data_IF_840993944250
#
_entry.id   IF_840993944250
#
_cell.length_a   1.000
_cell.length_b   1.000
_cell.length_c   1.000
_cell.angle_alpha   90.00
_cell.angle_beta   90.00
_cell.angle_gamma   90.00
#
_symmetry.space_group_name_H-M   'P 1'
#
loop_
_entity.id
_entity.type
_entity.pdbx_description
1 polymer ?
#
# COMPACT_ATOMS: atom_id res chain seq x y z
N UNK A 1 14.11 -20.98 -7.23
CA UNK A 1 12.74 -21.50 -8.04
C UNK A 1 12.93 -22.58 -6.68
N UNK A 2 12.54 -21.57 -5.47
CA UNK A 2 11.79 -22.81 -3.84
C UNK A 2 10.92 -23.75 -4.53
N UNK A 3 11.48 -24.88 -3.45
CA UNK A 3 10.67 -26.10 -3.43
C UNK A 3 9.30 -25.80 -3.03
N UNK A 4 8.49 -25.89 -3.93
CA UNK A 4 6.67 -25.84 -3.94
C UNK A 4 5.75 -26.81 -3.11
N UNK A 5 5.83 -26.95 -2.04
CA UNK A 5 4.76 -28.00 -1.23
C UNK A 5 3.64 -26.70 -1.78
N UNK A 6 3.37 -26.82 -3.05
CA UNK A 6 1.70 -26.25 -3.09
C UNK A 6 0.45 -26.56 -2.93
N UNK A 7 -0.15 -26.19 -1.97
CA UNK A 7 -1.56 -26.49 -2.02
C UNK A 7 -2.22 -25.72 -2.90
N UNK A 8 -3.31 -26.66 -3.08
CA UNK A 8 -3.98 -26.39 -4.27
C UNK A 8 -3.70 -25.84 -6.01
N UNK A 9 -2.50 -26.76 -6.37
CA UNK A 9 -1.62 -26.60 -7.73
C UNK A 9 -2.98 -25.87 -8.85
N UNK A 10 -4.06 -26.70 -8.51
CA UNK A 10 -5.39 -26.84 -9.65
C UNK A 10 -6.11 -25.63 -9.60
N UNK A 11 -6.49 -24.92 -8.28
CA UNK A 11 -6.67 -24.13 -7.88
C UNK A 11 -7.00 -22.39 -8.29
N UNK A 12 -7.96 -21.90 -8.84
CA UNK A 12 -7.46 -19.94 -9.40
C UNK A 12 -6.73 -19.06 -8.68
N UNK A 13 -6.09 -19.98 -7.05
CA UNK A 13 -5.42 -19.67 -6.26
C UNK A 13 -4.69 -20.51 -5.63
N UNK A 14 -3.30 -20.54 -5.22
CA UNK A 14 -2.08 -21.57 -5.16
C UNK A 14 -1.66 -21.10 -4.09
N UNK A 15 -1.03 -21.31 -2.76
CA UNK A 15 -0.01 -21.23 -1.87
C UNK A 15 0.74 -21.82 -1.73
N UNK A 16 2.45 -21.45 -1.83
CA UNK A 16 3.42 -21.63 -1.34
C UNK A 16 3.64 -21.57 0.40
N UNK A 17 4.04 -22.50 1.31
CA UNK A 17 4.84 -22.67 2.59
C UNK A 17 6.16 -21.87 2.52
N UNK A 18 6.86 -21.12 3.40
CA UNK A 18 8.28 -20.95 3.07
C UNK A 18 8.35 -20.86 4.48
N UNK A 19 8.94 -22.04 4.94
CA UNK A 19 9.64 -21.87 6.29
C UNK A 19 10.98 -21.17 6.39
N UNK A 20 10.93 -19.81 6.95
CA UNK A 20 11.90 -19.11 7.07
C UNK A 20 13.21 -19.97 8.32
N UNK A 21 12.67 -21.02 9.08
CA UNK A 21 14.08 -21.78 9.74
C UNK A 21 14.56 -22.75 8.71
N UNK A 22 13.60 -23.65 8.13
CA UNK A 22 14.59 -24.51 7.27
C UNK A 22 15.00 -23.56 6.54
N UNK A 23 14.04 -22.79 5.28
CA UNK A 23 14.53 -22.86 3.79
C UNK A 23 15.90 -21.60 3.73
N UNK A 24 15.67 -20.67 4.42
CA UNK A 24 17.30 -19.98 4.98
C UNK A 24 18.01 -20.47 5.64
N UNK A 25 17.51 -22.26 6.28
CA UNK A 25 18.69 -22.03 6.96
C UNK A 25 19.09 -21.43 8.27
N UNK A 26 18.32 -21.02 9.19
CA UNK A 26 18.20 -19.91 9.74
C UNK A 26 18.21 -20.38 11.35
N UNK A 27 18.95 -21.01 12.63
CA UNK A 27 18.85 -21.99 13.06
C UNK A 27 18.63 -20.92 14.40
N UNK A 28 19.18 -19.39 14.23
CA UNK A 28 18.63 -18.55 15.25
C UNK A 28 17.25 -17.72 15.05
N UNK A 29 16.53 -18.30 14.28
CA UNK A 29 14.95 -18.22 14.38
C UNK A 29 14.22 -17.81 15.28
N UNK A 30 13.82 -17.14 16.17
CA UNK A 30 13.41 -17.41 17.48
C UNK A 30 11.63 -17.12 17.38
N UNK A 31 11.49 -15.76 16.77
CA UNK A 31 9.99 -15.49 16.21
C UNK A 31 10.15 -14.01 15.07
N UNK A 32 9.75 -14.42 14.13
CA UNK A 32 9.09 -13.22 13.26
C UNK A 32 7.97 -12.24 13.59
N UNK A 33 8.36 -10.77 13.64
CA UNK A 33 7.66 -10.18 13.92
C UNK A 33 7.34 -9.08 12.85
N UNK A 34 7.91 -9.05 11.68
CA UNK A 34 7.37 -7.83 10.61
C UNK A 34 8.26 -8.79 9.25
N UNK A 35 7.52 -8.61 8.13
CA UNK A 35 8.02 -8.88 6.87
C UNK A 35 7.12 -8.34 6.40
N UNK A 36 8.00 -7.66 5.18
CA UNK A 36 7.78 -6.96 3.97
C UNK A 36 8.47 -7.33 2.84
N UNK A 37 8.11 -7.76 1.04
CA UNK A 37 8.46 -8.14 0.32
C UNK A 37 8.16 -7.34 -0.95
N UNK A 38 8.75 -6.15 -1.75
CA UNK A 38 8.74 -6.16 -2.65
C UNK A 38 9.64 -6.28 -3.73
N UNK A 39 9.17 -6.42 -5.06
CA UNK A 39 10.18 -6.66 -6.56
C UNK A 39 10.99 -8.03 -5.95
N UNK A 40 10.73 -9.02 -5.42
CA UNK A 40 11.27 -9.91 -4.94
C UNK A 40 12.65 -9.54 -3.73
N UNK A 41 12.28 -8.75 -3.51
CA UNK A 41 13.03 -8.18 -1.94
C UNK A 41 12.20 -8.56 -0.77
N UNK A 42 13.15 -9.13 0.31
CA UNK A 42 12.04 -9.39 1.46
C UNK A 42 13.27 -8.90 2.74
N UNK A 43 12.06 -8.35 3.77
CA UNK A 43 13.16 -7.69 4.79
C UNK A 43 12.10 -8.42 5.67
N UNK A 44 13.05 -9.28 6.70
CA UNK A 44 11.82 -9.64 7.86
C UNK A 44 12.66 -9.28 9.27
N UNK A 45 12.29 -8.77 10.14
CA UNK A 45 12.58 -8.56 11.32
C UNK A 45 12.48 -9.83 12.26
N UNK A 46 13.07 -10.27 12.78
CA UNK A 46 13.16 -11.87 13.89
C UNK A 46 13.61 -11.79 14.84
N UNK A 47 14.21 -10.57 15.48
CA UNK A 47 14.34 -9.96 16.71
C UNK A 47 14.36 -8.61 17.45
N UNK A 48 14.27 -8.41 18.29
CA UNK A 48 13.90 -7.06 18.80
C UNK A 48 15.19 -5.59 17.57
N UNK A 49 15.78 -6.60 17.31
CA UNK A 49 16.83 -5.29 16.40
C UNK A 49 17.63 -6.26 15.06
N UNK A 50 17.26 -7.43 15.03
CA UNK A 50 17.75 -8.00 13.86
C UNK A 50 16.84 -8.10 12.34
N UNK A 51 17.65 -8.00 11.32
CA UNK A 51 16.96 -7.65 10.40
C UNK A 51 17.26 -8.52 9.27
N UNK A 52 16.45 -9.39 8.56
CA UNK A 52 16.95 -10.35 7.48
C UNK A 52 16.35 -9.82 6.52
N UNK A 53 17.38 -10.28 5.44
CA UNK A 53 17.60 -9.55 4.10
C UNK A 53 18.14 -10.51 3.01
N UNK A 54 16.49 -11.01 2.45
CA UNK A 54 16.69 -12.38 1.33
C UNK A 54 16.27 -11.32 -0.12
N UNK A 55 17.27 -11.90 -0.54
CA UNK A 55 16.70 -11.81 -2.48
C UNK A 55 16.73 -12.59 -3.03
N UNK A 56 15.87 -13.10 -4.12
CA UNK A 56 15.48 -14.16 -5.30
C UNK A 56 16.59 -13.59 -6.02
N UNK A 57 17.00 -12.80 -6.26
CA UNK A 57 18.32 -12.64 -8.11
C UNK A 57 19.65 -12.75 -7.29
N UNK A 58 19.99 -13.03 -6.26
CA UNK A 58 21.36 -12.92 -5.34
C UNK A 58 21.55 -14.25 -5.04
N UNK A 59 20.75 -15.58 -5.30
CA UNK A 59 21.11 -16.73 -4.71
C UNK A 59 20.80 -16.79 -3.09
N UNK A 60 20.24 -18.09 -2.77
CA UNK A 60 19.65 -17.97 -1.97
C UNK A 60 20.04 -17.78 -0.26
N UNK A 61 21.37 -16.98 -0.01
CA UNK A 61 21.66 -16.73 0.99
C UNK A 61 21.26 -15.27 1.31
N UNK A 62 20.99 -15.12 2.65
CA UNK A 62 20.07 -13.89 3.43
C UNK A 62 21.48 -13.60 3.61
N UNK A 63 21.26 -11.69 4.37
CA UNK A 63 22.34 -11.47 4.98
C UNK A 63 21.62 -11.06 5.95
N UNK A 64 21.93 -10.27 7.17
CA UNK A 64 21.91 -9.79 8.39
C UNK A 64 21.96 -8.57 8.77
N UNK A 65 21.41 -7.67 9.35
CA UNK A 65 21.33 -5.98 9.72
C UNK A 65 21.38 -6.18 11.10
N UNK A 66 21.62 -5.41 11.79
CA UNK A 66 21.62 -4.83 13.08
C UNK A 66 21.26 -3.60 13.55
N UNK A 67 20.32 -3.17 14.18
CA UNK A 67 19.37 -2.06 14.39
C UNK A 67 20.02 -1.51 15.61
N UNK A 68 20.77 -0.47 16.07
CA UNK A 68 21.34 0.05 17.22
C UNK A 68 20.13 0.46 18.25
N UNK A 69 19.00 -0.31 17.77
CA UNK A 69 17.86 -0.29 18.82
C UNK A 69 18.06 -0.84 20.26
N UNK A 70 17.57 -0.31 21.90
CA UNK A 70 18.14 -0.71 23.19
C UNK A 70 15.81 -1.55 23.46
N UNK A 71 16.51 -2.58 24.17
CA UNK A 71 15.54 -2.88 24.79
C UNK A 71 14.23 -2.03 25.56
N UNK A 72 13.30 -1.80 26.09
CA UNK A 72 12.24 -2.54 25.47
C UNK A 72 11.60 -2.39 23.97
N UNK A 73 12.34 -1.55 23.24
CA UNK A 73 12.19 -0.87 21.78
C UNK A 73 12.70 -1.88 20.69
N UNK A 74 11.37 -1.99 19.94
CA UNK A 74 11.81 -2.96 18.80
C UNK A 74 11.13 -2.74 17.07
N UNK A 75 11.17 -3.03 16.57
CA UNK A 75 10.64 -2.83 15.07
C UNK A 75 9.21 -3.18 14.90
N UNK A 76 8.47 -2.24 14.53
CA UNK A 76 7.26 -1.75 14.77
C UNK A 76 6.73 -2.04 12.83
N UNK A 77 7.21 -1.16 12.02
CA UNK A 77 6.76 -1.26 10.82
C UNK A 77 7.94 -1.42 9.74
N UNK A 78 7.83 -1.95 8.95
CA UNK A 78 8.95 -1.93 7.84
C UNK A 78 8.46 -1.60 6.27
N UNK A 79 8.37 -0.45 6.00
CA UNK A 79 7.92 -0.05 4.42
C UNK A 79 9.07 -0.23 3.60
N UNK A 80 8.95 -0.93 2.74
CA UNK A 80 10.05 -1.47 1.19
C UNK A 80 9.16 -0.45 0.20
N UNK A 81 9.99 0.26 -0.90
CA UNK A 81 10.06 0.50 -1.78
C UNK A 81 9.97 -0.50 -3.15
N UNK A 82 9.21 0.22 -4.17
CA UNK A 82 8.24 -0.50 -5.39
C UNK A 82 9.64 -1.32 -5.90
N UNK A 83 10.50 -0.12 -5.88
CA UNK A 83 11.83 -0.52 -6.91
C UNK A 83 13.06 -1.60 -5.71
N UNK A 84 12.56 -2.42 -4.73
CA UNK A 84 13.05 -3.04 -4.07
C UNK A 84 14.12 -1.95 -3.52
N UNK A 85 14.91 -0.91 -3.12
CA UNK A 85 16.40 -0.80 -3.10
C UNK A 85 16.16 0.20 -1.74
N UNK A 86 15.20 0.87 -1.46
CA UNK A 86 14.91 1.69 -0.35
C UNK A 86 13.85 1.06 1.02
N UNK A 87 14.29 1.05 2.27
CA UNK A 87 13.59 0.65 3.56
C UNK A 87 13.77 1.68 3.93
N UNK A 88 12.36 2.34 4.85
CA UNK A 88 12.32 3.15 6.44
C UNK A 88 11.74 1.94 6.81
N UNK A 89 12.55 1.75 8.35
CA UNK A 89 12.32 0.74 9.13
C UNK A 89 12.08 2.01 10.59
N UNK A 90 10.67 1.53 11.11
CA UNK A 90 10.34 2.22 12.31
C UNK A 90 10.04 1.88 13.45
N UNK A 91 10.17 1.74 14.38
CA UNK A 91 10.40 1.21 16.01
C UNK A 91 9.03 1.71 16.67
N UNK A 92 8.76 0.47 17.71
CA UNK A 92 7.63 1.30 18.59
C UNK A 92 7.95 2.47 19.53
N UNK A 93 9.20 2.47 20.15
CA UNK A 93 9.17 4.22 20.66
C UNK A 93 9.84 5.03 19.41
N UNK A 94 9.66 4.90 18.24
CA UNK A 94 9.80 6.16 17.26
C UNK A 94 11.26 6.50 16.91
N UNK A 95 11.90 5.24 17.30
CA UNK A 95 13.13 5.39 16.30
C UNK A 95 12.90 4.95 14.75
N UNK A 96 14.01 5.64 13.95
CA UNK A 96 13.60 5.70 12.46
C UNK A 96 14.76 5.26 11.63
N UNK A 97 15.13 4.19 10.79
CA UNK A 97 16.14 3.62 9.90
C UNK A 97 15.92 3.79 8.59
N UNK A 98 16.68 4.11 8.07
CA UNK A 98 16.79 3.80 6.22
C UNK A 98 17.37 2.88 6.12
N UNK A 99 17.64 1.83 4.66
CA UNK A 99 18.33 1.11 4.70
C UNK A 99 18.29 1.24 2.80
N UNK A 100 19.51 1.18 2.76
CA UNK A 100 19.65 0.89 1.05
C UNK A 100 20.09 -0.41 0.85
N UNK A 101 19.10 -1.38 0.45
CA UNK A 101 19.50 -3.10 0.16
C UNK A 101 20.38 -3.13 -1.09
N UNK A 102 21.14 -2.78 -1.52
CA UNK A 102 22.28 -2.59 -2.56
C UNK A 102 23.33 -2.87 -1.61
N UNK A 103 23.28 -1.92 -0.83
CA UNK A 103 24.66 -2.17 -0.03
C UNK A 103 24.32 -2.35 1.68
N UNK A 104 23.31 -2.60 2.28
CA UNK A 104 23.07 -3.18 3.06
C UNK A 104 23.31 -2.02 4.40
N UNK A 105 23.85 -0.92 3.84
CA UNK A 105 23.68 0.45 4.90
C UNK A 105 22.73 0.79 5.52
N UNK A 106 22.60 0.93 7.02
CA UNK A 106 21.83 1.08 8.09
C UNK A 106 22.05 2.37 8.21
N UNK A 107 21.04 3.90 8.36
CA UNK A 107 20.82 4.84 8.37
C UNK A 107 20.36 5.48 9.17
N UNK A 108 20.44 6.19 10.54
CA UNK A 108 19.64 6.63 11.62
C UNK A 108 19.34 8.21 11.27
N UNK A 109 17.99 7.98 11.44
CA UNK A 109 17.04 8.88 10.98
C UNK A 109 17.02 9.80 12.21
N UNK A 110 17.52 10.35 13.03
CA UNK A 110 18.17 11.02 14.56
C UNK A 110 16.63 12.50 14.00
N UNK A 111 16.16 12.92 12.94
CA UNK A 111 15.32 13.87 13.01
C UNK A 111 14.43 13.45 12.87
N UNK A 112 13.77 12.23 12.79
CA UNK A 112 12.14 11.79 12.48
C UNK A 112 12.37 10.97 14.02
N UNK A 113 11.53 11.34 15.32
CA UNK A 113 11.34 10.94 16.35
C UNK A 113 9.83 10.74 16.73
N UNK A 114 9.21 9.64 15.26
CA UNK A 114 7.75 9.48 15.78
C UNK A 114 7.60 7.66 15.40
N UNK A 115 6.34 7.62 15.66
CA UNK A 115 6.42 5.96 15.01
C UNK A 115 5.65 6.66 13.56
N UNK A 116 6.19 5.82 12.19
CA UNK A 116 5.79 6.10 11.05
C UNK A 116 5.06 4.62 10.72
N UNK A 117 4.05 4.63 10.37
CA UNK A 117 3.04 3.52 10.29
C UNK A 117 2.62 3.89 8.49
N UNK A 118 2.58 4.55 7.80
CA UNK A 118 2.36 4.83 6.66
C UNK A 118 3.88 5.34 5.63
N UNK A 119 4.03 5.06 4.10
CA UNK A 119 5.22 5.44 3.36
C UNK A 119 4.49 5.77 1.83
N UNK A 120 4.30 7.01 1.34
CA UNK A 120 3.73 7.52 -0.12
C UNK A 120 5.44 7.69 -0.62
N UNK A 121 5.73 6.30 -1.39
CA UNK A 121 6.64 6.49 -2.16
C UNK A 121 6.39 7.20 -3.84
N UNK A 122 7.47 8.02 -3.47
CA UNK A 122 7.14 8.90 -5.22
C UNK A 122 7.44 8.20 -6.42
N UNK A 123 6.63 7.85 -7.47
CA UNK A 123 6.59 7.08 -8.69
C UNK A 123 7.87 7.73 -9.33
N UNK A 124 8.08 9.11 -9.77
CA UNK A 124 9.06 9.72 -10.44
C UNK A 124 9.96 8.23 -10.08
N UNK A 125 10.71 8.30 -8.57
CA UNK A 125 11.90 7.36 -8.06
C UNK A 125 11.60 5.89 -8.29
N UNK A 126 10.79 5.50 -9.19
CA UNK A 126 10.60 4.35 -9.00
C UNK A 126 11.76 3.20 -9.80
N UNK A 127 12.74 4.13 -10.42
CA UNK A 127 13.72 3.44 -11.10
C UNK A 127 14.69 3.64 -10.46
N UNK A 128 14.92 4.81 -9.17
CA UNK A 128 16.35 5.46 -9.14
C UNK A 128 16.81 4.61 -7.65
N UNK A 129 18.42 4.44 -7.79
CA UNK A 129 18.88 4.01 -6.80
C UNK A 129 19.80 4.63 -5.74
N UNK A 130 19.53 5.70 -6.14
CA UNK A 130 20.75 6.32 -5.01
C UNK A 130 19.86 7.61 -4.50
N UNK A 131 18.16 8.03 -4.60
CA UNK A 131 17.23 8.58 -3.74
C UNK A 131 16.15 8.16 -4.06
N UNK A 132 15.38 8.03 -3.09
CA UNK A 132 13.95 7.84 -2.62
C UNK A 132 13.33 8.99 -3.39
N UNK A 133 13.80 10.25 -4.08
CA UNK A 133 13.14 11.42 -4.15
C UNK A 133 12.45 11.70 -2.81
N UNK A 134 11.57 12.64 -2.82
CA UNK A 134 10.50 12.85 -1.88
C UNK A 134 9.57 12.67 -1.55
N UNK A 135 9.33 12.00 -0.22
CA UNK A 135 8.45 10.72 0.40
C UNK A 135 7.62 11.38 1.19
N UNK A 136 6.38 10.86 1.15
CA UNK A 136 5.52 11.38 2.21
C UNK A 136 5.26 10.37 3.72
N UNK A 137 6.17 10.27 4.37
CA UNK A 137 6.03 9.79 5.83
C UNK A 137 4.60 9.49 6.81
N UNK A 138 3.55 8.90 6.56
CA UNK A 138 2.50 9.03 7.85
C UNK A 138 3.00 8.68 8.78
N UNK A 139 2.28 9.40 10.69
CA UNK A 139 2.71 8.95 11.73
C UNK A 139 1.18 8.43 12.29
N UNK A 140 1.82 7.43 13.61
CA UNK A 140 1.04 7.05 14.41
C UNK A 140 -0.76 7.97 14.80
N UNK A 141 0.23 9.46 15.07
CA UNK A 141 -0.41 10.71 15.29
C UNK A 141 -1.07 11.32 14.49
N UNK A 142 -1.44 10.82 13.17
CA UNK A 142 -2.47 11.46 11.87
C UNK A 142 -1.64 12.94 10.88
N UNK A 143 -0.10 12.83 11.59
CA UNK A 143 0.83 13.32 11.07
C UNK A 143 1.28 13.45 9.62
N UNK A 144 1.79 14.21 8.90
CA UNK A 144 2.37 13.80 7.40
C UNK A 144 3.66 14.32 7.61
N UNK A 145 4.94 14.22 7.16
CA UNK A 145 6.03 14.58 7.15
C UNK A 145 6.67 14.14 5.74
N UNK A 146 7.52 14.95 4.95
CA UNK A 146 7.87 14.92 3.80
C UNK A 146 9.71 15.03 4.42
N UNK A 147 9.85 13.54 3.52
CA UNK A 147 11.25 13.07 3.79
C UNK A 147 12.15 12.74 2.60
N UNK A 148 13.46 13.34 2.50
CA UNK A 148 14.17 12.92 1.14
C UNK A 148 15.33 12.07 1.94
N UNK A 149 15.64 10.68 1.43
CA UNK A 149 16.70 10.01 1.83
C UNK A 149 17.86 10.12 0.60
N UNK A 150 19.17 9.99 0.59
CA UNK A 150 20.31 9.16 -0.71
C UNK A 150 20.65 8.16 0.10
N UNK A 151 21.53 7.42 -0.69
CA UNK A 151 22.20 5.95 -0.78
C UNK A 151 22.94 5.99 -0.02
N UNK A 152 23.64 7.03 0.23
CA UNK A 152 24.50 7.57 1.66
C UNK A 152 24.29 7.97 2.90
N UNK A 153 22.53 7.77 3.27
CA UNK A 153 21.93 8.69 4.07
C UNK A 153 22.21 9.75 4.59
N UNK A 154 22.41 10.51 3.60
CA UNK A 154 22.17 12.14 3.71
C UNK A 154 20.72 12.07 3.65
N UNK A 155 19.40 12.98 4.54
CA UNK A 155 18.53 12.97 5.00
C UNK A 155 18.15 14.51 4.89
N UNK A 156 16.94 15.29 3.96
CA UNK A 156 16.61 16.13 4.11
C UNK A 156 14.49 16.26 4.95
N UNK A 157 15.02 16.95 5.82
CA UNK A 157 12.87 16.93 6.26
C UNK A 157 12.54 18.00 6.00
N UNK A 158 11.23 18.12 5.60
CA UNK A 158 10.40 19.19 6.23
C UNK A 158 9.30 18.61 7.34
N UNK A 159 9.93 19.24 8.39
CA UNK A 159 8.73 18.82 9.63
C UNK A 159 7.23 19.29 9.28
N UNK A 160 6.14 18.20 10.22
CA UNK A 160 4.90 18.41 9.84
C UNK A 160 4.07 19.35 9.24
N UNK A 161 4.03 19.30 7.97
CA UNK A 161 3.35 18.86 6.72
C UNK A 161 1.49 19.39 7.20
N UNK A 162 1.23 19.02 8.19
CA UNK A 162 0.18 19.13 8.82
C UNK A 162 0.34 18.88 10.24
N UNK A 163 0.05 19.80 11.32
CA UNK A 163 -0.47 19.21 12.59
C UNK A 163 -1.99 18.29 12.61
N UNK A 164 -2.33 18.41 11.67
CA UNK A 164 -3.61 17.73 12.06
C UNK A 164 -4.74 17.10 10.63
N UNK A 165 -3.96 16.50 9.65
CA UNK A 165 -5.15 15.67 8.91
C UNK A 165 -5.99 15.12 9.68
N UNK A 166 -6.40 14.86 11.32
CA UNK A 166 -6.81 14.14 11.64
C UNK A 166 -8.37 15.48 12.34
N UNK A 167 -8.13 16.68 12.75
CA UNK A 167 -8.92 17.56 12.84
C UNK A 167 -9.77 18.56 12.26
N UNK A 168 -9.34 18.25 10.37
CA UNK A 168 -10.34 19.36 10.21
C UNK A 168 -11.55 18.83 9.47
N UNK A 169 -12.12 17.92 10.28
CA UNK A 169 -13.77 17.71 10.27
C UNK A 169 -14.68 17.71 11.57
N UNK A 170 -13.85 18.77 12.83
CA UNK A 170 -14.48 19.25 13.58
C UNK A 170 -15.88 20.02 13.74
N UNK A 171 -16.09 20.88 12.52
CA UNK A 171 -16.90 21.85 12.01
C UNK A 171 -18.76 21.09 12.20
N UNK A 172 -18.63 19.90 12.47
CA UNK A 172 -19.89 18.95 12.46
C UNK A 172 -20.40 17.55 13.20
N UNK A 173 -19.65 17.61 14.33
CA UNK A 173 -20.19 16.90 15.37
C UNK A 173 -20.62 17.42 16.51
N UNK A 174 -21.49 17.90 16.54
CA UNK A 174 -21.99 18.48 18.09
C UNK A 174 -21.63 17.46 19.37
N UNK A 175 -21.06 17.62 19.94
CA UNK A 175 -20.21 16.90 20.97
C UNK A 175 -19.05 17.58 21.38
N UNK A 176 -18.37 18.53 21.09
CA UNK A 176 -17.63 19.10 22.00
C UNK A 176 -16.02 18.30 22.94
N UNK A 177 -15.73 17.13 22.35
CA UNK A 177 -14.71 16.61 22.49
C UNK A 177 -13.82 16.24 21.94
N UNK A 178 -12.32 16.48 21.60
CA UNK A 178 -11.43 16.26 20.59
C UNK A 178 -11.72 14.94 20.53
N UNK A 179 -11.45 14.59 19.26
CA UNK A 179 -11.20 13.22 18.19
C UNK A 179 -10.20 12.79 18.52
N UNK A 180 -9.86 11.41 19.06
CA UNK A 180 -8.38 10.89 19.02
C UNK A 180 -7.77 10.58 17.89
N UNK A 181 -6.84 11.27 18.14
CA UNK A 181 -5.62 11.05 16.82
C UNK A 181 -5.62 9.69 16.13
N UNK A 182 -5.95 9.49 14.64
CA UNK A 182 -6.03 8.16 14.03
C UNK A 182 -4.38 8.24 13.09
N UNK A 183 -4.13 6.73 13.44
CA UNK A 183 -2.92 7.00 12.88
C UNK A 183 -3.22 6.77 10.70
N UNK A 184 -2.14 7.59 10.17
CA UNK A 184 -1.99 6.92 8.82
C UNK A 184 -1.50 5.67 8.94
N UNK A 185 -2.55 4.65 7.98
CA UNK A 185 -2.76 3.40 7.24
C UNK A 185 -2.27 2.92 6.31
N UNK A 186 -2.21 3.89 5.59
CA UNK A 186 -1.63 4.06 4.17
C UNK A 186 -1.34 5.49 3.33
N UNK A 187 -0.35 5.40 2.15
CA UNK A 187 -0.73 7.09 1.69
C UNK A 187 -0.13 6.27 0.04
N UNK A 188 -1.24 6.44 -0.91
CA UNK A 188 -0.91 5.86 -2.78
C UNK A 188 -1.18 7.55 -2.93
N UNK A 189 0.45 7.82 -4.08
CA UNK A 189 0.60 8.81 -4.84
C UNK A 189 0.78 8.60 -5.93
N UNK A 190 0.42 9.83 -7.07
CA UNK A 190 0.21 9.71 -8.34
C UNK A 190 0.68 10.67 -8.83
N UNK A 191 1.15 10.73 -10.08
CA UNK A 191 1.48 11.81 -11.06
C UNK A 191 0.29 12.08 -11.90
N UNK A 192 -0.50 13.02 -12.40
CA UNK A 192 -1.82 13.02 -12.99
C UNK A 192 -1.49 13.47 -14.30
N UNK A 193 0.03 14.20 -14.60
CA UNK A 193 0.29 14.93 -16.38
C UNK A 193 1.30 14.28 -16.69
N UNK A 194 1.05 14.10 -17.78
CA UNK A 194 2.25 13.61 -18.46
C UNK A 194 3.23 14.95 -20.25
N UNK A 195 1.70 15.16 -19.76
CA UNK A 195 2.05 16.34 -21.27
C UNK A 195 2.58 17.96 -21.34
N UNK A 196 3.06 18.57 -19.74
CA UNK A 196 3.54 19.46 -19.64
C UNK A 196 4.66 19.34 -18.55
N UNK A 197 5.84 19.06 -18.62
CA UNK A 197 7.09 18.68 -17.71
C UNK A 197 7.00 19.98 -17.13
N UNK A 198 6.51 21.28 -16.93
CA UNK A 198 6.24 22.41 -16.03
C UNK A 198 5.64 22.42 -15.15
N UNK A 199 4.29 21.94 -15.82
CA UNK A 199 3.27 21.54 -14.86
C UNK A 199 2.46 20.61 -14.15
N UNK A 200 3.34 20.03 -13.37
CA UNK A 200 3.51 18.94 -12.96
C UNK A 200 2.08 18.64 -11.66
N UNK A 201 0.91 17.88 -12.37
CA UNK A 201 -0.10 17.73 -11.09
C UNK A 201 0.15 16.60 -10.86
N UNK A 202 -0.41 16.74 -9.16
CA UNK A 202 0.12 15.41 -8.30
C UNK A 202 -1.33 15.05 -7.32
N UNK A 203 -1.52 13.90 -7.21
CA UNK A 203 -2.75 13.51 -6.28
C UNK A 203 -1.72 12.46 -5.19
N UNK A 204 -2.64 12.59 -4.04
CA UNK A 204 -2.47 12.17 -2.68
C UNK A 204 -3.60 11.21 -2.41
N UNK A 205 -3.40 9.83 -2.01
CA UNK A 205 -5.00 9.35 -1.38
C UNK A 205 -4.25 9.08 0.34
N UNK A 206 -4.74 9.44 1.11
CA UNK A 206 -4.54 8.71 2.57
C UNK A 206 -5.49 8.59 3.50
N UNK A 207 -5.28 7.07 3.67
CA UNK A 207 -6.25 6.35 4.74
C UNK A 207 -5.75 6.33 5.69
N UNK A 208 -6.53 6.36 6.70
CA UNK A 208 -7.04 6.23 8.04
C UNK A 208 -8.09 5.75 8.12
N UNK A 209 -8.43 5.14 9.48
CA UNK A 209 -9.35 4.09 9.94
C UNK A 209 -11.26 4.53 9.49
N UNK A 210 -11.65 5.82 9.40
CA UNK A 210 -12.53 5.89 8.99
C UNK A 210 -12.54 6.82 8.10
N UNK A 211 -11.88 7.02 7.16
CA UNK A 211 -11.27 8.24 6.30
C UNK A 211 -10.61 7.48 5.17
N UNK A 212 -10.84 8.10 3.65
CA UNK A 212 -10.16 8.19 3.30
C UNK A 212 -9.98 9.87 2.28
N UNK A 213 -9.01 10.37 2.58
CA UNK A 213 -8.44 11.43 1.84
C UNK A 213 -8.08 11.43 0.42
N UNK A 214 -8.87 12.24 -0.21
CA UNK A 214 -7.82 12.35 -1.96
C UNK A 214 -7.79 14.07 -1.56
N UNK A 215 -6.31 14.50 -2.26
CA UNK A 215 -5.53 15.60 -2.15
C UNK A 215 -5.21 15.82 -3.27
N UNK A 216 -5.73 16.70 -4.31
CA UNK A 216 -4.89 16.83 -5.76
C UNK A 216 -4.71 18.59 -5.67
N UNK A 217 -3.30 18.64 -6.48
CA UNK A 217 -2.58 19.87 -6.28
C UNK A 217 -2.06 19.61 -7.31
N UNK A 218 -1.70 21.58 -8.17
CA UNK A 218 -1.47 21.54 -9.37
C UNK A 218 0.21 22.13 -8.63
N UNK A 219 1.18 22.04 -9.23
CA UNK A 219 2.89 22.44 -8.60
C UNK A 219 2.65 23.78 -9.30
N UNK A 220 3.03 24.60 -8.28
CA UNK A 220 2.34 26.02 -8.94
C UNK A 220 4.50 26.00 -9.48
N UNK A 221 4.78 27.27 -10.53
CA UNK A 221 6.06 27.05 -10.96
C UNK A 221 6.55 27.77 -9.69
N UNK A 222 8.09 27.10 -9.02
CA UNK A 222 8.51 28.06 -7.86
C UNK A 222 9.06 29.50 -7.83
N UNK A 223 8.39 30.54 -6.74
CA UNK A 223 8.37 31.56 -7.55
C UNK A 223 10.12 32.01 -7.75
N UNK A 224 9.85 32.91 -8.42
CA UNK A 224 11.07 33.38 -9.23
C UNK A 224 12.23 33.92 -7.83
N UNK A 225 13.10 33.82 -8.30
CA UNK A 225 14.47 34.06 -7.02
C UNK A 225 14.24 35.76 -7.12
N UNK A 226 13.90 36.18 -6.04
CA UNK A 226 13.50 37.51 -6.00
C UNK A 226 15.34 37.90 -5.81
N UNK A 227 15.72 38.15 -7.20
CA UNK A 227 16.72 38.87 -7.49
C UNK A 227 17.26 40.42 -6.52
N UNK A 228 18.11 40.25 -5.20
CA UNK A 228 18.57 40.87 -4.51
C UNK A 228 17.76 42.42 -4.37
N UNK A 229 17.19 42.34 -3.01
CA UNK A 229 17.03 43.83 -2.96
C UNK A 229 18.40 44.66 -3.01
N UNK A 230 18.43 45.71 -3.33
CA UNK A 230 19.71 46.56 -3.93
C UNK A 230 19.91 47.09 -2.54
N UNK A 231 21.66 46.12 -2.54
CA UNK A 231 22.55 46.40 -1.44
C UNK A 231 23.03 48.14 -1.50
N UNK A 232 22.79 48.99 -1.02
CA UNK A 232 23.31 50.41 -1.14
C UNK A 232 24.74 50.07 -1.29
N UNK A 233 25.25 50.91 -1.95
CA UNK A 233 26.90 51.09 -2.16
C UNK A 233 27.69 51.37 -0.79
N UNK A 234 26.66 52.34 -0.18
CA UNK A 234 27.31 51.84 1.45
C UNK A 234 28.20 50.54 2.09
N UNK A 235 27.15 49.36 1.81
CA UNK A 235 27.22 48.08 2.38
C UNK A 235 28.62 47.39 1.69
N UNK A 236 29.02 47.90 0.50
CA UNK A 236 30.44 47.11 0.25
C UNK A 236 31.36 47.54 0.98
N UNK A 237 31.69 48.60 1.85
CA UNK A 237 32.85 49.07 2.77
C UNK A 237 33.12 48.79 3.73
N UNK A 238 31.97 47.67 3.93
CA UNK A 238 32.18 47.00 5.52
C UNK A 238 32.03 45.17 5.38
N UNK A 239 33.10 44.37 4.94
CA UNK A 239 33.00 43.16 4.57
C UNK A 239 32.30 41.96 5.19
N UNK A 240 30.76 42.68 4.75
CA UNK A 240 29.86 41.76 5.20
C UNK A 240 29.64 40.95 3.77
N UNK A 241 30.08 39.94 3.56
CA UNK A 241 29.87 38.32 2.44
C UNK A 241 28.71 37.74 3.13
N UNK A 242 27.55 38.31 2.50
CA UNK A 242 26.38 37.38 3.14
C UNK A 242 26.58 36.06 2.55
N UNK A 243 27.39 35.32 3.64
CA UNK A 243 27.78 33.73 2.95
C UNK A 243 26.63 33.50 4.03
N UNK A 244 25.47 32.96 3.56
CA UNK A 244 24.39 32.26 4.79
C UNK A 244 23.04 32.26 4.69
N UNK A 245 22.74 32.74 3.70
CA UNK A 245 20.90 32.07 3.32
C UNK A 245 21.17 30.69 3.05
N UNK A 246 20.53 29.94 4.09
CA UNK A 246 20.55 28.31 4.04
C UNK A 246 19.33 28.71 3.11
N UNK A 247 19.55 28.26 1.69
CA UNK A 247 17.66 28.13 0.83
C UNK A 247 17.29 26.80 1.57
N UNK A 248 15.93 27.49 1.99
CA UNK A 248 14.82 26.61 2.07
C UNK A 248 14.56 25.62 1.87
N UNK A 249 14.40 24.29 2.64
CA UNK A 249 14.79 23.04 1.76
C UNK A 249 13.63 22.97 0.44
N UNK A 250 13.76 23.05 -0.60
CA UNK A 250 12.95 22.79 -1.87
C UNK A 250 12.15 21.38 -1.51
N UNK A 251 10.88 21.81 -1.39
CA UNK A 251 9.72 21.11 -1.27
C UNK A 251 8.94 20.31 -2.30
N UNK A 252 8.75 19.04 -2.75
CA UNK A 252 7.77 18.47 -3.38
C UNK A 252 6.14 18.70 -3.42
N UNK A 253 6.30 18.07 -2.37
CA UNK A 253 4.81 17.34 -1.97
C UNK A 253 3.92 18.72 -0.20
N UNK A 254 4.95 19.71 -0.16
CA UNK A 254 4.32 20.59 0.56
C UNK A 254 3.48 20.98 0.15
N UNK A 255 2.94 21.43 -0.76
CA UNK A 255 1.71 21.94 -1.63
C UNK A 255 0.64 21.18 -1.42
N UNK A 256 0.42 20.06 -1.10
CA UNK A 256 -0.69 19.31 -0.91
C UNK A 256 -1.33 20.17 0.47
N UNK A 257 -0.42 20.30 1.31
CA UNK A 257 -1.10 20.76 2.70
C UNK A 257 -1.31 21.86 3.38
N UNK A 258 -1.00 23.26 2.35
CA UNK A 258 -0.53 24.40 2.80
C UNK A 258 -0.89 25.22 1.63
N UNK A 259 -1.72 24.73 0.15
CA UNK A 259 -1.86 25.68 -0.54
C UNK A 259 -3.42 25.69 -0.67
N UNK A 260 -3.78 27.41 -0.72
CA UNK A 260 -5.02 27.19 -1.05
C UNK A 260 -5.59 26.89 -2.21
N UNK A 261 -5.12 26.24 -3.68
CA UNK A 261 -5.45 26.07 -4.21
C UNK A 261 -5.45 24.26 -4.88
N UNK A 262 -5.32 23.93 -3.48
CA UNK A 262 -5.51 22.17 -3.20
C UNK A 262 -7.00 21.72 -3.06
N UNK A 263 -7.09 20.98 -4.14
CA UNK A 263 -8.69 20.57 -4.01
C UNK A 263 -8.33 18.91 -3.06
N UNK A 264 -9.82 18.97 -2.66
CA UNK A 264 -9.90 18.22 -1.43
C UNK A 264 -11.18 17.64 -1.17
N UNK A 265 -11.33 15.98 -1.57
CA UNK A 265 -12.71 15.21 -0.87
C UNK A 265 -12.38 14.02 -0.55
N UNK A 266 -13.22 14.23 0.48
CA UNK A 266 -13.01 13.32 2.12
C UNK A 266 -14.08 12.17 2.19
N UNK A 267 -14.15 11.05 1.65
CA UNK A 267 -15.19 9.45 2.26
C UNK A 267 -14.90 8.94 3.38
N UNK A 268 -15.79 9.10 4.36
CA UNK A 268 -15.82 9.05 5.46
C UNK A 268 -16.86 7.49 5.73
N UNK A 269 -16.38 6.84 6.78
CA UNK A 269 -16.92 6.26 7.46
C UNK A 269 -18.03 6.44 8.16
N UNK A 270 -18.83 5.56 8.55
CA UNK A 270 -20.60 5.89 9.00
C UNK A 270 -20.59 5.46 10.56
N UNK A 271 -19.51 4.21 10.75
CA UNK A 271 -19.42 3.93 11.93
C UNK A 271 -17.62 4.54 12.87
N UNK A 272 -17.94 4.21 14.05
CA UNK A 272 -16.32 4.10 14.76
C UNK A 272 -16.18 3.53 15.63
N UNK A 273 -14.95 2.54 15.68
CA UNK A 273 -14.81 1.80 16.77
C UNK A 273 -13.52 1.64 16.61
N UNK A 274 -12.91 1.80 17.85
CA UNK A 274 -11.09 1.71 18.40
C UNK A 274 -10.91 0.21 18.04
N UNK A 275 -11.37 -0.67 17.93
CA UNK A 275 -11.09 -1.92 17.47
C UNK A 275 -10.14 -1.17 16.05
N UNK A 276 -10.17 -0.91 15.62
CA UNK A 276 -9.93 -0.73 13.73
C UNK A 276 -9.09 1.02 13.78
N UNK A 277 -8.57 1.34 15.20
CA UNK A 277 -7.39 2.82 15.12
C UNK A 277 -6.58 2.17 14.31
N UNK A 278 -6.17 1.25 14.46
CA UNK A 278 -4.77 1.11 13.20
C UNK A 278 -5.05 0.02 11.93
N UNK A 279 -6.69 -0.30 11.79
CA UNK A 279 -7.03 -0.74 10.42
C UNK A 279 -7.67 -0.11 9.95
N UNK A 280 -7.08 0.11 8.61
CA UNK A 280 -7.29 1.40 7.43
C UNK A 280 -6.85 0.63 6.19
N UNK A 281 -6.82 -0.54 5.80
CA UNK A 281 -5.74 -0.70 4.72
C UNK A 281 -6.29 -0.58 3.43
N UNK A 282 -5.90 0.01 2.66
CA UNK A 282 -5.82 0.43 1.07
C UNK A 282 -5.35 -0.18 0.49
N UNK A 283 -5.88 -1.20 -0.36
CA UNK A 283 -5.70 -1.45 -1.93
C UNK A 283 -5.95 -1.42 -2.99
N UNK A 284 -4.81 -1.41 -4.18
CA UNK A 284 -5.84 -1.11 -5.40
C UNK A 284 -4.81 -2.16 -6.45
N UNK A 285 -5.96 -2.14 -7.22
CA UNK A 285 -5.58 -3.33 -9.11
C UNK A 285 -6.13 -2.52 -9.78
N UNK A 286 -4.99 -2.77 -10.90
CA UNK A 286 -4.22 -3.11 -11.24
C UNK A 286 -2.93 -2.33 -10.24
N UNK A 287 -1.82 -3.00 -9.50
CA UNK A 287 -0.73 -2.28 -8.64
C UNK A 287 0.69 -1.74 -9.80
N UNK A 288 0.69 -2.20 -11.21
CA UNK A 288 1.69 -1.63 -12.17
C UNK A 288 1.34 -0.74 -13.02
N UNK A 289 -0.05 -0.67 -13.77
CA UNK A 289 -0.40 -0.06 -14.38
C UNK A 289 -1.49 1.20 -13.29
N UNK A 290 -2.51 2.13 -14.13
CA UNK A 290 -2.93 2.86 -13.25
C UNK A 290 -4.39 1.99 -12.64
N UNK A 291 -4.48 2.08 -11.83
CA UNK A 291 -5.38 1.31 -10.71
C UNK A 291 -6.83 1.80 -11.33
N UNK A 292 -7.54 0.61 -11.29
CA UNK A 292 -9.09 0.78 -11.25
C UNK A 292 -9.80 0.33 -10.69
N UNK A 293 -9.64 -0.06 -9.63
CA UNK A 293 -10.49 -0.81 -8.65
C UNK A 293 -9.75 -0.19 -7.10
N UNK A 294 -10.21 -0.01 -6.26
CA UNK A 294 -9.90 0.16 -5.00
C UNK A 294 -11.02 -1.10 -3.95
N UNK A 295 -9.93 -1.25 -2.84
CA UNK A 295 -10.91 -1.94 -1.93
C UNK A 295 -9.99 -1.04 -0.34
N UNK A 296 -10.81 -0.44 0.47
CA UNK A 296 -10.91 0.00 1.71
C UNK A 296 -11.75 -0.51 2.81
N UNK A 297 -10.44 -1.19 4.13
CA UNK A 297 -11.11 -2.12 5.49
C UNK A 297 -11.21 -0.26 5.90
N UNK A 298 -12.72 -0.37 6.95
CA UNK A 298 -13.35 0.47 7.34
C UNK A 298 -14.00 0.13 8.64
N UNK A 299 -14.54 0.74 9.43
CA UNK A 299 -15.46 0.27 10.23
C UNK A 299 -16.58 -0.11 9.80
N UNK A 300 -17.10 0.09 8.95
CA UNK A 300 -18.75 -0.43 8.27
C UNK A 300 -18.43 -2.02 7.71
N UNK A 301 -17.01 -2.26 6.97
CA UNK A 301 -17.03 -3.13 6.14
C UNK A 301 -15.93 -2.83 5.01
N UNK A 302 -16.03 -3.38 4.30
CA UNK A 302 -14.65 -3.36 3.30
C UNK A 302 -15.31 -2.78 1.81
N UNK A 303 -15.15 -1.70 1.80
CA UNK A 303 -15.68 -1.13 0.77
C UNK A 303 -14.55 -1.36 -0.46
N UNK A 304 -15.96 -1.69 -1.93
CA UNK A 304 -14.91 -1.83 -3.12
C UNK A 304 -15.55 -0.81 -3.83
N UNK A 305 -14.99 -0.39 -4.62
CA UNK A 305 -15.29 0.34 -5.68
C UNK A 305 -14.19 0.63 -7.05
N UNK A 306 -14.70 1.72 -8.33
CA UNK A 306 -13.95 1.70 -9.25
C UNK A 306 -12.86 3.09 -8.89
N UNK A 307 -11.76 3.32 -9.08
CA UNK A 307 -10.72 4.17 -9.65
C UNK A 307 -10.79 4.49 -10.56
N UNK A 308 -10.82 6.22 -10.32
CA UNK A 308 -10.65 6.77 -12.05
C UNK A 308 -9.61 8.35 -11.17
N UNK A 309 -8.34 8.39 -11.35
CA UNK A 309 -7.31 9.12 -11.22
C UNK A 309 -7.40 10.27 -11.73
N UNK A 310 -8.13 9.97 -13.36
CA UNK A 310 -8.20 11.01 -14.14
C UNK A 310 -9.72 11.67 -14.17
N UNK A 311 -10.17 11.60 -12.99
CA UNK A 311 -11.50 12.23 -13.41
C UNK A 311 -11.91 13.50 -13.14
N UNK A 312 -12.57 14.04 -14.07
CA UNK A 312 -12.92 15.59 -14.03
C UNK A 312 -13.26 16.18 -12.83
N UNK A 313 -13.90 15.37 -12.13
CA UNK A 313 -14.33 15.90 -10.41
C UNK A 313 -13.73 15.21 -9.75
N UNK A 314 -13.16 15.95 -8.12
CA UNK A 314 -12.55 14.83 -7.69
C UNK A 314 -13.12 14.20 -7.07
N UNK A 315 -14.72 14.24 -6.78
CA UNK A 315 -15.12 13.14 -6.07
C UNK A 315 -15.96 11.91 -6.65
N UNK A 316 -15.47 11.94 -8.17
CA UNK A 316 -15.91 10.75 -8.78
C UNK A 316 -13.93 9.96 -9.00
N UNK A 317 -13.08 10.41 -8.13
CA UNK A 317 -11.87 9.62 -8.42
C UNK A 317 -12.33 8.00 -7.27
N UNK A 318 -12.66 8.14 -6.61
CA UNK A 318 -13.42 6.90 -5.95
C UNK A 318 -14.78 6.93 -5.55
N UNK A 319 -15.23 5.65 -7.06
CA UNK A 319 -16.74 5.49 -6.79
C UNK A 319 -16.84 4.44 -5.85
N UNK A 320 -17.27 3.89 -4.85
CA UNK A 320 -18.22 3.17 -4.44
C UNK A 320 -19.06 2.13 -5.24
N UNK A 321 -18.88 0.88 -5.52
CA UNK A 321 -19.85 -0.20 -6.10
C UNK A 321 -20.35 -1.34 -5.19
N UNK A 322 -19.80 -1.93 -4.28
CA UNK A 322 -20.61 -2.62 -3.50
C UNK A 322 -19.87 -1.83 -1.40
N UNK A 323 -20.29 -2.53 -0.67
CA UNK A 323 -19.61 -3.12 1.04
C UNK A 323 -19.69 -4.47 1.19
N UNK A 324 -18.62 -4.81 1.80
CA UNK A 324 -18.92 -6.21 2.20
C UNK A 324 -18.96 -6.17 3.65
N UNK A 325 -19.99 -6.80 4.38
CA UNK A 325 -20.04 -6.65 5.33
C UNK A 325 -18.74 -7.08 6.61
N UNK A 326 -18.93 -7.06 7.57
CA UNK A 326 -17.43 -7.83 8.29
C UNK A 326 -17.92 -9.02 9.36
N UNK A 327 -17.10 -9.89 8.82
CA UNK A 327 -17.26 -11.24 9.41
C UNK A 327 -17.94 -11.39 10.89
N UNK A 328 -19.06 -12.00 11.60
CA UNK A 328 -19.53 -12.03 12.87
C UNK A 328 -19.36 -13.70 13.39
N UNK A 329 -18.41 -13.93 14.19
CA UNK A 329 -18.05 -15.28 14.57
C UNK A 329 -18.64 -15.12 16.50
N UNK A 330 -19.61 -16.29 16.42
CA UNK A 330 -20.24 -16.15 17.87
C UNK A 330 -21.10 -14.56 17.94
N UNK A 331 -21.13 -14.30 17.21
CA UNK A 331 -21.79 -12.49 17.51
C UNK A 331 -20.80 -11.70 17.81
N UNK A 332 -19.43 -11.66 17.50
CA UNK A 332 -18.14 -11.34 17.60
C UNK A 332 -17.81 -10.60 16.00
N UNK A 333 -17.62 -9.24 16.50
CA UNK A 333 -17.01 -9.01 14.42
C UNK A 333 -15.35 -9.55 14.68
N UNK A 334 -15.31 -10.08 13.42
CA UNK A 334 -13.90 -10.76 13.33
C UNK A 334 -13.53 -9.76 12.11
N UNK A 335 -12.72 -8.99 11.96
CA UNK A 335 -12.24 -8.05 10.81
C UNK A 335 -11.27 -8.44 10.26
N UNK A 336 -10.78 -8.46 8.82
CA UNK A 336 -9.42 -9.02 8.33
C UNK A 336 -8.57 -8.02 8.89
N UNK A 337 -7.36 -9.18 9.21
CA UNK A 337 -6.23 -8.43 9.83
C UNK A 337 -5.04 -7.84 8.35
N UNK A 338 -5.55 -7.99 7.26
CA UNK A 338 -5.00 -7.57 6.18
C UNK A 338 -6.01 -7.61 4.44
N UNK A 339 -6.42 -7.05 3.63
CA UNK A 339 -6.68 -7.28 2.22
C UNK A 339 -5.80 -6.94 1.49
N UNK A 340 -6.29 -7.45 0.21
CA UNK A 340 -5.56 -7.80 -1.10
C UNK A 340 -6.13 -7.80 -2.72
N UNK A 341 -6.26 -6.79 -3.23
CA UNK A 341 -7.14 -7.05 -4.66
C UNK A 341 -6.19 -8.10 -5.47
N UNK A 342 -6.96 -8.65 -6.58
CA UNK A 342 -7.07 -9.00 -7.64
C UNK A 342 -7.57 -9.03 -8.79
N UNK A 343 -7.53 -9.69 -9.99
CA UNK A 343 -8.21 -9.06 -10.77
C UNK A 343 -9.79 -9.34 -10.78
N UNK A 344 -10.02 -10.52 -10.28
CA UNK A 344 -11.65 -10.69 -9.99
C UNK A 344 -11.53 -11.28 -8.72
N UNK A 345 -10.72 -11.22 -7.63
CA UNK A 345 -11.25 -11.78 -6.67
C UNK A 345 -10.78 -10.07 -5.18
N UNK A 346 -10.92 -10.82 -4.12
CA UNK A 346 -10.32 -10.41 -3.01
C UNK A 346 -9.84 -10.92 -1.73
N UNK A 347 -8.55 -10.77 -1.58
CA UNK A 347 -7.69 -12.29 -0.28
C UNK A 347 -7.87 -11.14 0.84
N UNK A 348 -9.12 -12.11 2.04
CA UNK A 348 -9.14 -11.67 3.06
C UNK A 348 -8.62 -12.31 4.36
N UNK A 349 -6.86 -12.10 4.52
CA UNK A 349 -6.49 -12.78 5.95
C UNK A 349 -7.22 -12.16 7.14
N UNK A 350 -7.51 -13.44 8.13
CA UNK A 350 -7.53 -13.68 9.02
C UNK A 350 -6.68 -14.20 10.30
N UNK A 351 -7.23 -13.87 11.46
CA UNK A 351 -6.08 -14.32 12.64
C UNK A 351 -5.31 -16.10 12.44
N UNK A 352 -6.25 -16.99 11.79
CA UNK A 352 -5.78 -18.32 11.15
C UNK A 352 -6.04 -18.80 9.68
N UNK A 353 -6.35 -18.10 9.30
CA UNK A 353 -7.45 -18.35 7.33
C UNK A 353 -6.76 -17.05 6.58
N UNK A 354 -7.17 -17.46 5.39
CA UNK A 354 -7.14 -16.81 4.32
C UNK A 354 -8.56 -16.93 3.30
N UNK A 355 -9.28 -16.28 3.33
CA UNK A 355 -10.83 -16.19 2.38
C UNK A 355 -10.34 -15.50 1.12
N UNK A 356 -10.77 -15.83 -0.12
CA UNK A 356 -10.79 -15.27 -1.56
C UNK A 356 -12.53 -14.97 -1.82
N UNK A 357 -12.91 -13.97 -2.17
CA UNK A 357 -14.17 -13.65 -2.56
C UNK A 357 -13.99 -13.56 -3.77
N UNK A 358 -15.27 -13.86 -4.77
CA UNK A 358 -15.43 -12.68 -5.81
C UNK A 358 -15.81 -11.37 -6.07
N UNK A 359 -15.27 -11.01 -6.58
CA UNK A 359 -15.47 -9.49 -6.78
C UNK A 359 -17.15 -9.14 -7.95
N UNK A 360 -17.35 -10.41 -8.37
CA UNK A 360 -18.70 -10.25 -9.04
C UNK A 360 -19.54 -11.02 -8.57
N UNK A 361 -20.99 -10.09 -8.17
CA UNK A 361 -22.30 -11.00 -7.71
C UNK A 361 -22.46 -12.13 -7.87
N UNK A 362 -22.43 -13.49 -7.04
CA UNK A 362 -23.52 -13.21 -5.51
C UNK A 362 -21.40 -12.99 -4.32
N UNK A 363 -20.87 -12.36 -4.70
CA UNK A 363 -19.70 -12.12 -4.04
C UNK A 363 -19.14 -13.39 -3.15
N UNK A 364 -19.44 -14.90 -3.71
CA UNK A 364 -19.60 -16.06 -3.01
C UNK A 364 -17.63 -16.48 -2.64
N UNK A 365 -17.32 -17.06 -1.12
CA UNK A 365 -16.28 -17.52 -1.11
C UNK A 365 -15.75 -18.72 -1.93
N UNK A 366 -14.82 -18.06 -2.57
CA UNK A 366 -14.28 -18.99 -3.85
C UNK A 366 -12.92 -20.50 -3.29
N UNK A 367 -12.36 -19.53 -2.26
CA UNK A 367 -10.98 -20.30 -1.89
C UNK A 367 -11.39 -20.09 -0.42
N UNK A 368 -10.61 -20.91 0.42
CA UNK A 368 -10.09 -20.93 1.64
C UNK A 368 -9.28 -21.74 2.31
N UNK A 369 -8.22 -20.79 2.61
CA UNK A 369 -7.47 -21.63 3.45
C UNK A 369 -6.91 -21.67 4.82
N UNK A 370 -7.34 -22.64 6.19
CA UNK A 370 -7.01 -22.90 7.21
C UNK A 370 -6.01 -23.24 7.10
N UNK A 371 -5.04 -22.57 8.68
CA UNK A 371 -4.19 -23.48 8.71
C UNK A 371 -3.95 -23.80 10.43
N UNK A 372 -2.86 -24.99 10.59
CA UNK A 372 -3.08 -25.15 12.10
C UNK A 372 -2.77 -24.39 13.07
N UNK A 373 -3.07 -24.50 14.66
CA UNK A 373 -3.22 -23.32 15.16
C UNK A 373 -1.38 -23.24 15.89
N UNK A 374 -0.62 -24.44 15.42
CA UNK A 374 1.00 -24.10 15.79
C UNK A 374 1.67 -22.94 14.68
N UNK A 375 0.68 -22.90 14.14
CA UNK A 375 1.88 -21.85 13.09
C UNK A 375 1.74 -20.20 13.86
N UNK A 376 0.57 -20.62 14.68
CA UNK A 376 0.11 -19.06 14.92
C UNK A 376 -0.41 -17.97 14.44
N UNK A 377 -1.01 -17.13 15.13
CA UNK A 377 -1.70 -16.40 14.12
C UNK A 377 -1.22 -15.60 12.95
N UNK A 378 -1.92 -15.19 12.14
CA UNK A 378 -1.26 -14.01 11.13
C UNK A 378 -0.63 -13.14 11.79
N UNK A 379 0.03 -12.53 11.56
CA UNK A 379 1.22 -11.34 11.90
C UNK A 379 0.98 -10.00 11.02
N UNK A 380 1.12 -10.70 9.90
CA UNK A 380 0.74 -9.27 8.56
C UNK A 380 0.25 -10.03 7.33
N UNK A 381 -0.06 -9.44 6.40
CA UNK A 381 -0.79 -9.44 5.26
C UNK A 381 0.25 -8.44 4.03
N UNK A 382 1.39 -8.80 3.38
CA UNK A 382 2.04 -7.94 1.80
C UNK A 382 1.42 -8.16 0.50
N UNK A 383 1.58 -7.26 0.14
CA UNK A 383 1.45 -7.64 -1.46
C UNK A 383 2.79 -7.02 -1.99
N UNK A 384 3.04 -8.08 -2.48
CA UNK A 384 4.76 -7.41 -3.67
C UNK A 384 3.83 -6.86 -4.97
N UNK A 385 3.69 -5.79 -5.07
CA UNK A 385 3.10 -4.79 -6.20
C UNK A 385 3.59 -5.38 -7.51
N UNK A 386 5.01 -5.84 -7.73
CA UNK A 386 5.40 -5.69 -9.10
C UNK A 386 5.45 -7.57 -9.02
N UNK A 387 5.82 -8.39 -8.35
CA UNK A 387 5.12 -10.19 -8.62
C UNK A 387 3.77 -10.49 -8.71
N UNK A 388 3.05 -9.44 -7.87
CA UNK A 388 1.78 -9.56 -7.57
C UNK A 388 1.69 -10.98 -7.05
N UNK A 389 2.50 -11.20 -6.30
CA UNK A 389 2.26 -12.31 -5.06
C UNK A 389 2.01 -11.49 -3.73
N UNK A 390 0.93 -12.15 -2.79
CA UNK A 390 0.50 -12.07 -1.71
C UNK A 390 0.99 -12.95 -0.27
N UNK A 391 1.73 -12.19 0.16
CA UNK A 391 2.40 -12.83 1.86
C UNK A 391 1.92 -12.28 2.80
N UNK A 392 1.69 -13.97 3.57
CA UNK A 392 0.77 -13.31 4.87
C UNK A 392 1.95 -14.36 6.11
N UNK A 393 2.35 -13.58 6.64
CA UNK A 393 3.21 -14.60 7.66
C UNK A 393 2.99 -14.49 9.60
N UNK A 394 3.37 -15.71 9.86
CA UNK A 394 2.88 -15.94 11.00
C UNK A 394 4.33 -15.48 11.76
N UNK A 395 4.44 -15.82 13.71
CA UNK A 395 5.71 -15.91 13.94
C UNK A 395 6.12 -16.79 13.60
N UNK A 396 6.19 -17.61 12.69
CA UNK A 396 7.20 -19.10 12.17
C UNK A 396 7.36 -19.01 11.18
N UNK A 397 6.06 -19.00 10.25
CA UNK A 397 6.69 -19.26 8.87
C UNK A 397 5.77 -17.77 7.69
N UNK A 398 6.52 -17.82 6.71
CA UNK A 398 5.53 -16.79 5.74
C UNK A 398 5.33 -17.84 4.57
N UNK A 399 3.71 -17.51 3.92
CA UNK A 399 2.73 -18.16 2.96
C UNK A 399 2.84 -17.03 1.80
N UNK A 400 2.75 -17.69 0.70
CA UNK A 400 2.75 -16.92 -0.49
C UNK A 400 2.05 -17.53 -1.32
N UNK A 401 0.95 -16.57 -1.15
CA UNK A 401 -0.45 -16.36 -2.39
C UNK A 401 0.12 -16.30 -3.76
N UNK A 402 -0.40 -16.93 -4.93
CA UNK A 402 -0.34 -16.80 -6.18
C UNK A 402 -1.90 -16.95 -6.97
N UNK A 403 -1.99 -16.01 -7.97
CA UNK A 403 -3.26 -16.26 -9.03
C UNK A 403 -2.55 -17.49 -9.94
N UNK A 404 -3.79 -18.47 -10.68
CA UNK A 404 -3.21 -19.34 -11.34
C UNK A 404 -4.44 -19.95 -11.97
N UNK A 405 -4.21 -18.97 -13.38
CA UNK A 405 -5.67 -19.11 -14.22
C UNK A 405 -6.69 -18.52 -13.58
N UNK A 406 -6.74 -17.45 -12.81
CA UNK A 406 -8.04 -16.85 -11.68
C UNK A 406 -9.21 -16.58 -12.52
N UNK A 407 -9.20 -16.25 -14.44
CA UNK A 407 -10.24 -16.14 -14.68
C UNK A 407 -10.88 -17.25 -15.50
N UNK A 408 -10.88 -18.70 -14.91
CA UNK A 408 -11.06 -20.08 -15.16
C UNK A 408 -12.81 -20.15 -15.33
N UNK A 409 -12.97 -19.57 -14.13
CA UNK A 409 -14.65 -19.57 -13.82
C UNK A 409 -15.43 -18.69 -14.57
N UNK A 410 -14.37 -17.33 -14.54
CA UNK A 410 -15.33 -15.79 -14.41
C UNK A 410 -16.08 -15.83 -15.88
N UNK A 411 -15.77 -16.61 -17.04
CA UNK A 411 -16.45 -16.44 -18.59
C UNK A 411 -18.45 -17.34 -18.13
N UNK A 412 -17.89 -18.07 -17.25
CA UNK A 412 -19.06 -18.86 -16.66
C UNK A 412 -20.50 -17.91 -15.68
N UNK A 413 -19.86 -17.17 -15.00
CA UNK A 413 -20.20 -16.44 -14.32
C UNK A 413 -21.16 -15.43 -14.59
N UNK A 414 -20.22 -14.63 -16.28
CA UNK A 414 -21.22 -14.05 -16.86
C UNK A 414 -21.55 -14.27 -17.97
N UNK A 415 -21.99 -15.73 -18.20
CA UNK A 415 -22.81 -16.61 -19.02
C UNK A 415 -23.88 -17.20 -18.10
N UNK A 416 -23.89 -17.00 -16.83
CA UNK A 416 -25.09 -17.70 -16.45
C UNK A 416 -26.11 -16.04 -15.88
N UNK A 417 -25.03 -14.89 -15.93
CA UNK A 417 -26.35 -13.51 -15.63
C UNK A 417 -26.78 -13.14 -16.85
N UNK A 418 -26.43 -13.75 -18.14
CA UNK A 418 -26.92 -13.35 -19.37
C UNK A 418 -25.82 -12.48 -20.06
N UNK A 419 -24.67 -11.97 -19.84
CA UNK A 419 -23.59 -10.80 -19.87
C UNK A 419 -22.89 -11.87 -21.18
N UNK A 420 -23.36 -11.96 -22.26
CA UNK A 420 -22.87 -12.09 -23.63
C UNK A 420 -21.44 -11.95 -24.11
N UNK A 421 -21.69 -11.07 -23.50
CA UNK A 421 -20.74 -9.97 -24.34
C UNK A 421 -19.70 -10.16 -23.36
N UNK A 422 -19.48 -9.65 -22.00
CA UNK A 422 -18.03 -9.82 -21.46
C UNK A 422 -17.56 -11.58 -21.43
N UNK A 423 -18.77 -12.63 -21.00
CA UNK A 423 -18.31 -14.01 -21.25
C UNK A 423 -17.46 -14.08 -22.66
N UNK A 424 -18.43 -13.86 -23.88
CA UNK A 424 -17.06 -14.01 -24.77
C UNK A 424 -16.18 -13.34 -25.18
N UNK A 425 -15.86 -12.30 -24.35
CA UNK A 425 -14.93 -11.61 -24.32
C UNK A 425 -13.70 -12.80 -23.51
N UNK A 426 -13.79 -12.73 -22.51
CA UNK A 426 -13.15 -13.54 -21.74
C UNK A 426 -12.85 -14.98 -22.30
N UNK A 427 -13.83 -15.81 -23.03
CA UNK A 427 -13.66 -16.98 -23.67
C UNK A 427 -12.96 -17.06 -24.77
N UNK A 428 -13.16 -15.67 -25.10
CA UNK A 428 -11.73 -15.39 -26.59
C UNK A 428 -10.40 -15.60 -26.53
N UNK A 429 -10.19 -14.89 -25.37
CA UNK A 429 -8.77 -14.63 -24.76
C UNK A 429 -8.27 -15.71 -24.27
N UNK A 430 -9.24 -16.63 -24.21
CA UNK A 430 -8.86 -18.38 -23.31
C UNK A 430 -8.95 -19.03 -24.41
N UNK A 431 -9.46 -19.70 -25.97
CA UNK A 431 -9.29 -20.25 -26.59
C UNK A 431 -8.32 -21.19 -26.73
N UNK A 432 -7.17 -21.00 -26.85
CA UNK A 432 -6.03 -21.59 -26.45
C UNK A 432 -5.79 -22.57 -25.23
N UNK A 433 -6.33 -22.70 -23.92
CA UNK A 433 -6.68 -23.05 -22.59
C UNK A 433 -8.12 -23.81 -22.53
N UNK A 434 -8.92 -23.28 -23.04
CA UNK A 434 -10.03 -24.02 -22.52
C UNK A 434 -11.27 -23.93 -23.82
N UNK A 435 -10.89 -24.04 -25.32
CA UNK A 435 -11.76 -24.02 -26.59
C UNK A 435 -13.17 -24.68 -26.60
N UNK A 436 -13.09 -25.47 -25.79
CA UNK A 436 -14.57 -25.54 -24.92
C UNK A 436 -15.39 -24.67 -24.36
N UNK A 437 -14.91 -23.60 -23.56
CA UNK A 437 -15.44 -22.51 -23.02
C UNK A 437 -16.37 -21.56 -24.50
N UNK A 438 -15.24 -21.05 -25.08
CA UNK A 438 -16.08 -20.22 -26.64
C UNK A 438 -17.22 -21.02 -26.63
N UNK A 439 -17.57 -22.22 -27.09
CA UNK A 439 -18.56 -22.97 -27.83
C UNK A 439 -19.73 -22.53 -26.95
N UNK A 440 -19.27 -23.15 -25.54
CA UNK A 440 -20.35 -23.53 -24.35
C UNK A 440 -21.46 -21.88 -24.85
N UNK A 441 -20.37 -20.93 -24.85
CA UNK A 441 -21.02 -19.34 -24.43
C UNK A 441 -21.51 -19.16 -26.06
N UNK A 442 -21.36 -19.67 -26.84
CA UNK A 442 -21.83 -18.87 -28.17
C UNK A 442 -23.39 -20.24 -28.55
N UNK A 443 -22.84 -21.13 -27.71
CA UNK A 443 -24.27 -22.00 -27.80
C UNK A 443 -25.38 -21.54 -26.87
N UNK A 444 -25.07 -20.92 -25.92
CA UNK A 444 -26.01 -20.70 -24.98
C UNK A 444 -26.86 -19.37 -25.19
N UNK A 445 -25.91 -18.31 -26.49
CA UNK A 445 -26.27 -17.30 -26.51
C UNK A 445 -26.96 -16.91 -27.66
N UNK A 446 -26.65 -18.70 -28.30
CA UNK A 446 -28.03 -19.00 -29.95
C UNK A 446 -28.97 -19.04 -29.26
N UNK A 447 -29.50 -20.13 -28.15
CA UNK A 447 -30.20 -20.69 -27.55
C UNK A 447 -30.84 -19.65 -26.54
N UNK A 448 -30.73 -18.95 -26.26
CA UNK A 448 -31.21 -17.55 -25.84
C UNK A 448 -32.02 -16.83 -26.61
N UNK A 449 -31.44 -16.27 -27.97
CA UNK A 449 -31.93 -15.57 -28.96
C UNK A 449 -33.13 -16.45 -29.60
N UNK A 450 -32.74 -17.88 -29.63
CA UNK A 450 -34.01 -18.65 -29.92
C UNK A 450 -34.92 -18.57 -29.47
N UNK A 451 -35.18 -18.70 -28.46
CA UNK A 451 -36.09 -18.69 -27.22
C UNK A 451 -36.77 -16.96 -27.34
N UNK A 452 -35.70 -16.24 -27.08
CA UNK A 452 -36.11 -14.59 -27.70
C UNK A 452 -37.43 -13.96 -28.67
N UNK A 453 -37.09 -14.91 -29.65
CA UNK A 453 -37.62 -14.82 -30.91
C UNK A 453 -38.68 -15.82 -31.11
N UNK A 454 -39.36 -16.63 -30.07
CA UNK A 454 -40.49 -17.23 -30.36
C UNK A 454 -41.50 -16.59 -29.34
#
# INVERSE_FOLDING_TARGET
MIPNTAKNKNGIITRATFDLKKDLKFVKLTSLSNLTVQNGEMLAAVTEKLIIHYSDGKGERFQEMTLPLQSPDHVAYIHLSRNGFHAIISSKLGHNFYIHLKTNSVHYLKKIRCVVTAVGWNPDYSKDTDSTGAVLLGTAQGSIIELTVSSCGMMTSQKELTPQVAQIAEQRISGGGASPAAAITDIQLFQLSDDDPKAKKWMVIIAQMARLIVLIMENEPPPAPKLGGFTSSASLQAGLMNLGAEQAPTTTFHGFFNSMSTQQHTISSSKFSEKFKNHGFLTMYPTIAEPKRYAWLSPDGISIGKVNILAEEIKDVLVEEFNIEHRLIEGRLEPPTGIALTEYHILLAYSSRVLALSLLPPHDVVFEDPWHAELGSALGFVVDTVTEFVWLFTPTVAMKYGTNDEARYIWKTYLDRGDFGRALQIARTRVDIEPDALEMVLRKQADFYIQEKK
#
